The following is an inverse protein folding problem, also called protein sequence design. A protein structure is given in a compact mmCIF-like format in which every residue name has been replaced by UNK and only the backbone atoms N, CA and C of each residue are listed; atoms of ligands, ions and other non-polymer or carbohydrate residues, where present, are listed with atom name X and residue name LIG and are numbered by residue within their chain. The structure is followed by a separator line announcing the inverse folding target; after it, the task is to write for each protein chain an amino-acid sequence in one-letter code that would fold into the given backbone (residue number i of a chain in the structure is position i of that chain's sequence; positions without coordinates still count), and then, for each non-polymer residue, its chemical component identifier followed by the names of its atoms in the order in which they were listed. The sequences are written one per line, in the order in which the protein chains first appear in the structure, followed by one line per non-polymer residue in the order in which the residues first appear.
data_IF_139646458462
#
_entry.id   IF_139646458462
#
_cell.length_a   1.000
_cell.length_b   1.000
_cell.length_c   1.000
_cell.angle_alpha   90.00
_cell.angle_beta   90.00
_cell.angle_gamma   90.00
#
_symmetry.space_group_name_H-M   'P 1'
#
loop_
_entity.id
_entity.type
_entity.pdbx_description
1 polymer ?
#
# COMPACT_ATOMS: atom_id res chain seq x y z
N UNK A 1 11.42 9.00 24.13
CA UNK A 1 11.88 9.34 22.81
C UNK A 1 11.84 7.55 22.59
N UNK A 2 10.58 6.99 22.00
CA UNK A 2 10.58 5.86 20.94
C UNK A 2 12.30 6.12 19.52
N UNK A 3 12.46 5.00 19.98
CA UNK A 3 13.83 4.64 18.87
C UNK A 3 13.32 4.58 17.86
N UNK A 4 13.35 5.34 16.95
CA UNK A 4 14.29 5.03 15.10
C UNK A 4 13.59 3.68 14.30
N UNK A 5 12.52 2.86 14.37
CA UNK A 5 12.25 2.04 13.67
C UNK A 5 12.72 1.70 12.29
N UNK A 6 13.38 1.53 11.91
CA UNK A 6 14.04 1.39 10.21
C UNK A 6 14.34 -0.37 9.91
N UNK A 7 14.36 -0.40 8.32
CA UNK A 7 14.46 -1.27 7.95
C UNK A 7 15.79 -0.85 6.89
N UNK A 8 17.00 -1.59 6.95
CA UNK A 8 17.83 -1.72 6.44
C UNK A 8 17.60 -2.30 5.25
N UNK A 9 18.17 -1.68 3.89
CA UNK A 9 17.74 -2.21 2.52
C UNK A 9 19.02 -2.36 2.09
N UNK A 10 19.70 -2.88 1.58
CA UNK A 10 20.98 -3.15 0.46
C UNK A 10 20.28 -2.87 -0.67
N UNK A 11 20.72 -1.61 -1.69
CA UNK A 11 20.75 -1.80 -2.81
C UNK A 11 22.17 -0.85 -3.55
N UNK A 12 22.60 -1.35 -4.54
CA UNK A 12 23.65 -0.87 -5.34
C UNK A 12 25.03 -0.58 -4.68
N UNK A 13 25.36 -1.60 -3.70
CA UNK A 13 26.66 -1.53 -2.73
C UNK A 13 25.83 -0.38 -1.93
N UNK A 14 25.21 0.27 -1.51
CA UNK A 14 24.76 0.37 0.19
C UNK A 14 23.98 0.19 0.59
N UNK A 15 23.79 0.72 1.60
CA UNK A 15 22.59 0.35 2.89
C UNK A 15 22.01 1.35 3.07
N UNK A 16 20.40 1.55 2.92
CA UNK A 16 19.72 2.61 3.11
C UNK A 16 18.62 2.09 4.46
N UNK A 17 18.30 3.73 4.99
CA UNK A 17 17.71 3.42 6.33
C UNK A 17 15.71 3.42 5.32
N UNK A 18 14.91 2.24 5.37
CA UNK A 18 13.28 2.81 5.45
C UNK A 18 13.12 3.04 6.47
N UNK A 19 12.30 4.12 6.75
CA UNK A 19 11.93 4.79 8.36
C UNK A 19 10.29 4.42 8.28
N UNK A 20 9.99 3.86 9.59
CA UNK A 20 8.39 3.61 9.58
C UNK A 20 7.83 3.45 10.88
N UNK A 21 8.42 4.46 11.85
CA UNK A 21 7.69 5.30 12.97
C UNK A 21 6.67 6.22 12.81
N UNK A 22 6.24 6.40 11.91
CA UNK A 22 4.96 7.08 11.57
C UNK A 22 4.06 6.45 11.25
N UNK A 23 4.11 4.78 11.38
CA UNK A 23 3.41 3.94 11.78
C UNK A 23 2.81 3.43 12.57
N UNK A 24 1.92 3.96 13.77
CA UNK A 24 2.08 3.07 15.01
C UNK A 24 1.98 1.83 15.45
N UNK A 25 3.00 1.89 16.89
CA UNK A 25 3.17 0.29 17.25
C UNK A 25 1.72 0.32 18.04
N UNK A 26 0.80 0.77 18.16
CA UNK A 26 -0.46 0.11 18.01
C UNK A 26 -1.31 -0.29 17.07
N UNK A 27 -1.97 -1.75 17.08
CA UNK A 27 -2.84 -2.40 16.37
C UNK A 27 -3.79 -1.62 15.83
N UNK A 28 -3.89 -0.18 16.16
CA UNK A 28 -5.02 0.87 16.28
C UNK A 28 -4.79 1.77 15.17
N UNK A 29 -5.34 1.20 13.20
CA UNK A 29 -5.13 1.52 11.91
C UNK A 29 -3.71 2.38 12.17
N UNK A 30 -3.02 1.86 10.73
CA UNK A 30 -2.26 3.08 9.77
C UNK A 30 -2.71 3.91 10.20
N UNK A 31 -1.56 4.44 10.65
CA UNK A 31 -2.09 6.33 10.21
C UNK A 31 -1.84 6.46 8.72
N UNK A 32 -3.00 7.47 8.31
CA UNK A 32 -3.24 7.65 6.72
C UNK A 32 -1.89 8.85 6.18
N UNK A 33 -1.16 7.66 5.25
CA UNK A 33 0.04 8.90 4.88
C UNK A 33 -0.92 10.31 4.85
N UNK A 34 -0.27 11.16 6.01
CA UNK A 34 -0.67 12.27 5.83
C UNK A 34 0.40 12.92 4.27
N UNK A 35 -0.52 13.08 3.48
CA UNK A 35 -0.20 13.78 2.07
C UNK A 35 0.71 15.21 2.48
N UNK A 36 1.36 15.02 3.05
CA UNK A 36 2.46 16.29 3.00
C UNK A 36 3.00 16.02 1.68
N UNK A 37 3.12 17.27 0.49
CA UNK A 37 2.96 16.83 -0.52
C UNK A 37 4.59 17.73 -1.13
N UNK A 38 4.66 18.55 0.17
CA UNK A 38 5.82 18.85 0.22
C UNK A 38 6.74 19.24 1.54
N UNK A 39 7.66 18.89 2.07
CA UNK A 39 8.05 19.24 3.35
C UNK A 39 8.47 20.23 3.83
N UNK A 40 8.03 21.04 4.58
CA UNK A 40 8.24 22.07 4.86
C UNK A 40 9.59 22.22 5.93
N UNK A 41 10.30 22.04 5.74
CA UNK A 41 12.13 21.87 6.94
C UNK A 41 12.37 21.87 5.49
N UNK A 42 12.58 21.10 4.49
CA UNK A 42 13.86 21.09 3.38
C UNK A 42 13.18 22.41 2.08
N UNK A 43 12.36 23.23 1.93
CA UNK A 43 12.31 24.07 1.26
C UNK A 43 13.32 25.26 1.35
N UNK A 44 13.67 25.69 0.26
CA UNK A 44 15.31 26.14 0.19
C UNK A 44 14.40 27.91 0.48
N UNK A 45 14.67 28.84 1.22
CA UNK A 45 14.65 30.21 1.35
C UNK A 45 15.77 30.85 0.44
N UNK A 46 16.26 32.08 0.84
CA UNK A 46 16.88 32.78 -0.07
C UNK A 46 17.84 32.18 0.30
N UNK A 47 19.11 32.90 -0.64
CA UNK A 47 20.37 32.10 -0.56
C UNK A 47 20.90 30.82 -0.53
N UNK A 48 19.90 29.87 -0.73
CA UNK A 48 20.16 28.09 -0.60
C UNK A 48 19.85 27.63 0.66
N UNK A 49 19.12 28.62 2.08
CA UNK A 49 19.36 28.08 3.10
C UNK A 49 17.93 27.54 3.37
N UNK A 50 18.09 25.99 4.12
CA UNK A 50 17.00 25.25 4.34
C UNK A 50 16.19 25.81 5.14
N UNK A 51 14.71 25.81 5.14
CA UNK A 51 13.76 26.31 6.26
C UNK A 51 14.41 25.98 7.73
N UNK A 52 14.71 24.87 7.73
CA UNK A 52 15.35 23.61 9.09
C UNK A 52 16.56 24.59 9.28
N UNK A 53 17.56 25.25 8.72
CA UNK A 53 18.78 25.93 8.97
C UNK A 53 18.35 27.26 9.30
N UNK A 54 17.60 28.30 8.58
CA UNK A 54 16.81 29.29 9.15
C UNK A 54 16.48 28.76 11.00
N UNK A 55 15.28 28.26 10.98
CA UNK A 55 15.11 27.86 12.09
C UNK A 55 16.09 27.41 13.21
N UNK A 56 16.94 26.68 12.97
CA UNK A 56 18.38 26.60 13.81
C UNK A 56 18.98 27.54 14.00
N UNK A 57 19.45 28.93 13.11
CA UNK A 57 20.05 30.01 12.95
C UNK A 57 19.01 30.97 13.93
N UNK A 58 18.58 31.22 14.25
CA UNK A 58 17.69 31.97 14.96
C UNK A 58 17.05 30.94 16.60
N UNK A 59 17.21 30.11 16.65
CA UNK A 59 17.23 29.39 18.02
C UNK A 59 18.57 29.88 18.45
N UNK A 60 19.75 29.44 17.71
CA UNK A 60 20.87 30.00 18.05
C UNK A 60 21.42 31.13 18.78
N UNK A 61 20.85 32.25 17.59
CA UNK A 61 20.76 33.56 17.82
C UNK A 61 20.64 34.11 19.53
N UNK A 62 19.30 33.53 19.67
CA UNK A 62 18.50 33.69 20.69
C UNK A 62 18.77 33.39 21.89
N UNK A 63 19.43 32.15 22.24
CA UNK A 63 20.22 31.46 23.09
C UNK A 63 21.51 32.50 23.72
N UNK A 64 21.44 32.93 22.92
CA UNK A 64 22.82 34.46 23.30
C UNK A 64 22.57 35.23 24.00
N UNK A 65 21.18 35.42 23.60
CA UNK A 65 21.09 37.20 23.48
C UNK A 65 19.93 37.27 24.99
N UNK A 66 19.66 36.11 25.40
CA UNK A 66 18.54 36.73 26.32
C UNK A 66 18.42 35.34 27.63
N UNK A 67 18.37 35.72 28.47
CA UNK A 67 18.15 34.89 30.07
C UNK A 67 16.67 34.13 30.37
N UNK A 68 16.53 33.68 31.17
CA UNK A 68 15.02 32.92 31.64
C UNK A 68 13.76 33.48 31.05
N UNK A 69 13.67 34.18 30.35
CA UNK A 69 12.45 34.66 29.93
C UNK A 69 11.79 34.14 28.72
N UNK A 70 10.45 33.75 28.97
CA UNK A 70 9.81 32.74 27.95
C UNK A 70 9.59 32.60 26.97
N UNK A 71 10.19 33.94 25.35
CA UNK A 71 9.33 33.78 24.77
C UNK A 71 8.77 32.34 23.68
N UNK A 72 7.83 31.94 23.27
CA UNK A 72 7.20 31.06 22.43
C UNK A 72 8.04 30.64 21.51
N UNK A 73 8.91 29.31 20.96
CA UNK A 73 9.74 29.62 20.39
C UNK A 73 9.31 30.15 18.68
N UNK A 74 8.13 29.89 18.28
CA UNK A 74 7.36 30.29 17.34
C UNK A 74 7.36 31.49 16.72
N UNK A 75 7.30 32.85 18.16
CA UNK A 75 7.34 34.16 18.04
C UNK A 75 8.72 34.24 17.15
N UNK A 76 9.81 33.69 18.13
CA UNK A 76 11.30 33.77 17.79
C UNK A 76 11.41 33.66 16.28
N UNK A 77 10.82 32.36 16.00
CA UNK A 77 11.29 32.42 14.22
C UNK A 77 10.22 32.96 13.36
N UNK A 78 8.94 33.73 14.05
CA UNK A 78 8.58 35.09 13.07
C UNK A 78 9.22 36.43 13.48
N UNK A 79 9.58 36.61 14.41
CA UNK A 79 10.59 38.01 14.83
C UNK A 79 12.03 37.81 13.35
N UNK A 80 12.47 36.68 13.40
CA UNK A 80 13.57 36.52 12.51
C UNK A 80 13.22 36.69 11.18
N UNK A 81 12.24 36.08 10.69
CA UNK A 81 11.67 36.14 9.52
C UNK A 81 10.74 37.44 9.00
N UNK A 82 10.30 37.99 9.93
CA UNK A 82 9.95 39.49 9.89
C UNK A 82 11.02 40.25 9.48
N UNK A 83 12.13 40.18 9.91
CA UNK A 83 13.30 41.01 9.89
C UNK A 83 14.11 40.97 8.35
N UNK A 84 14.09 39.32 7.80
CA UNK A 84 14.77 39.06 6.80
C UNK A 84 13.93 39.16 5.68
N UNK A 85 12.41 38.64 5.57
CA UNK A 85 11.73 38.45 4.41
C UNK A 85 10.51 39.06 4.75
N UNK A 86 10.55 40.73 5.47
CA UNK A 86 8.91 41.07 6.20
C UNK A 86 8.24 40.31 6.15
N UNK A 87 7.66 39.12 6.39
CA UNK A 87 6.30 38.23 6.46
C UNK A 87 6.86 37.07 7.67
N UNK A 88 5.62 36.90 8.22
CA UNK A 88 5.96 35.67 9.36
C UNK A 88 6.03 34.69 8.70
N UNK A 89 6.63 33.62 9.47
CA UNK A 89 7.32 32.07 8.70
C UNK A 89 6.57 31.29 7.91
N UNK A 90 5.71 31.29 8.14
CA UNK A 90 4.55 30.58 7.66
C UNK A 90 3.92 30.78 6.76
N UNK A 91 4.27 32.50 6.15
CA UNK A 91 3.66 32.82 5.04
C UNK A 91 4.49 32.90 4.02
N UNK A 92 5.82 32.70 4.49
CA UNK A 92 6.94 32.45 3.76
C UNK A 92 7.10 30.83 3.11
N UNK A 93 6.81 29.80 4.41
CA UNK A 93 6.73 28.96 3.92
C UNK A 93 5.73 28.38 2.92
N UNK A 94 4.25 28.57 3.02
CA UNK A 94 3.62 28.54 2.19
C UNK A 94 3.84 29.31 0.52
N UNK A 95 4.27 30.24 0.26
CA UNK A 95 4.77 30.75 -0.48
C UNK A 95 5.70 30.52 -1.52
N UNK A 96 7.19 29.69 -0.84
CA UNK A 96 7.89 28.60 -0.77
C UNK A 96 7.03 27.16 -2.01
N UNK A 97 6.22 26.69 -1.12
CA UNK A 97 5.38 25.65 -1.30
C UNK A 97 4.53 26.05 -2.70
N UNK A 98 3.94 26.94 -2.83
CA UNK A 98 3.45 26.84 -3.93
C UNK A 98 4.19 27.42 -5.10
N UNK A 99 5.25 28.23 -4.92
CA UNK A 99 6.32 28.29 -5.89
C UNK A 99 7.07 26.51 -6.54
N UNK A 100 7.31 25.91 -5.47
CA UNK A 100 7.91 24.21 -5.60
C UNK A 100 6.59 23.67 -6.49
N UNK A 101 5.66 23.82 -6.19
CA UNK A 101 4.34 23.19 -7.17
C UNK A 101 4.37 23.45 -8.13
N UNK A 102 4.52 24.76 -8.33
CA UNK A 102 4.40 25.65 -9.82
C UNK A 102 5.66 25.01 -10.66
N UNK A 103 6.88 24.50 -10.23
CA UNK A 103 7.92 24.00 -10.52
C UNK A 103 7.95 22.48 -11.22
N UNK A 104 6.94 21.86 -10.21
CA UNK A 104 6.89 20.65 -10.58
C UNK A 104 5.81 19.85 -11.68
N UNK A 105 4.87 21.08 -11.68
CA UNK A 105 3.84 20.85 -12.33
C UNK A 105 3.78 21.39 -13.92
N UNK A 106 5.13 22.45 -14.39
CA UNK A 106 5.97 22.70 -15.23
C UNK A 106 6.85 21.58 -15.70
N UNK A 107 7.38 21.10 -14.92
CA UNK A 107 8.63 19.65 -15.17
C UNK A 107 8.14 18.86 -15.61
N UNK A 108 6.69 18.03 -14.63
CA UNK A 108 5.88 17.05 -15.15
C UNK A 108 5.07 17.22 -16.39
N UNK A 109 4.77 18.37 -16.40
CA UNK A 109 3.68 18.35 -17.83
C UNK A 109 4.99 19.01 -19.33
N UNK A 110 6.28 18.87 -19.24
CA UNK A 110 7.63 19.02 -19.98
C UNK A 110 7.62 17.64 -20.68
N UNK A 111 7.69 18.07 -22.01
CA UNK A 111 8.34 16.79 -23.34
C UNK A 111 9.44 16.89 -23.40
N UNK A 112 10.13 17.47 -22.95
CA UNK A 112 11.69 17.78 -22.98
C UNK A 112 12.54 16.83 -21.72
N UNK A 113 12.79 15.83 -22.05
CA UNK A 113 13.30 14.54 -20.95
C UNK A 113 14.34 15.53 -20.02
N UNK A 114 15.63 16.29 -20.61
CA UNK A 114 16.38 16.52 -19.58
C UNK A 114 15.93 17.48 -18.48
N UNK A 115 15.12 18.21 -19.50
CA UNK A 115 14.54 19.11 -18.45
C UNK A 115 13.75 19.21 -17.44
N UNK A 116 12.91 17.79 -17.43
CA UNK A 116 11.90 17.18 -16.69
C UNK A 116 12.99 16.81 -15.90
N UNK A 117 14.17 15.79 -15.62
CA UNK A 117 14.47 15.12 -14.82
C UNK A 117 15.69 15.97 -14.07
N UNK A 118 15.90 17.32 -14.82
CA UNK A 118 16.56 18.04 -13.85
C UNK A 118 15.91 19.13 -13.44
N UNK A 119 14.59 19.40 -13.20
CA UNK A 119 13.56 20.23 -12.81
C UNK A 119 13.13 19.31 -11.81
N UNK A 120 12.86 17.88 -11.88
CA UNK A 120 11.92 17.38 -10.88
C UNK A 120 13.07 17.01 -9.67
N UNK A 121 14.45 16.78 -10.23
CA UNK A 121 15.67 16.34 -9.22
C UNK A 121 15.40 17.96 -8.05
N UNK A 122 15.57 18.82 -8.54
CA UNK A 122 15.45 20.06 -8.29
C UNK A 122 13.82 20.19 -7.03
N UNK A 123 12.94 19.84 -7.70
CA UNK A 123 11.83 19.45 -6.95
C UNK A 123 12.10 18.51 -5.33
N UNK A 124 12.33 17.40 -6.01
CA UNK A 124 13.01 16.25 -4.81
C UNK A 124 13.90 16.59 -3.68
N UNK A 125 14.78 17.27 -3.97
CA UNK A 125 15.89 18.00 -3.07
C UNK A 125 14.78 18.86 -1.90
N UNK A 126 13.92 20.09 -3.01
CA UNK A 126 13.43 20.38 -1.98
C UNK A 126 12.35 19.96 -1.14
N UNK A 127 12.00 18.54 -0.65
CA UNK A 127 11.09 17.81 -0.39
C UNK A 127 9.87 17.70 -0.72
N UNK A 128 9.99 17.57 -1.80
CA UNK A 128 8.28 17.43 -2.79
C UNK A 128 8.60 16.03 -2.80
N UNK A 129 7.30 15.69 -2.26
CA UNK A 129 7.19 13.54 -2.22
C UNK A 129 6.90 13.11 -3.74
N UNK A 130 5.76 13.76 -4.47
CA UNK A 130 5.57 12.76 -5.59
C UNK A 130 7.09 13.66 -6.73
N UNK A 131 7.39 14.45 -6.54
CA UNK A 131 8.59 14.31 -7.61
C UNK A 131 9.75 13.31 -7.35
N UNK A 132 9.96 12.83 -5.93
CA UNK A 132 10.78 11.72 -5.85
C UNK A 132 10.56 11.03 -5.98
N UNK A 133 8.54 10.77 -6.17
CA UNK A 133 8.83 9.22 -7.07
C UNK A 133 8.48 9.18 -8.57
N UNK A 134 8.48 10.09 -9.07
CA UNK A 134 8.33 10.18 -10.57
C UNK A 134 9.69 10.52 -10.78
N UNK A 135 10.32 11.18 -10.34
CA UNK A 135 11.89 10.97 -10.78
C UNK A 135 12.44 9.60 -10.79
N UNK A 136 12.39 8.48 -9.69
CA UNK A 136 12.28 7.87 -9.53
C UNK A 136 11.92 6.45 -10.66
N UNK A 137 10.57 6.61 -10.92
CA UNK A 137 10.18 6.10 -12.01
C UNK A 137 10.90 6.30 -13.07
N UNK A 138 10.99 7.58 -13.32
CA UNK A 138 11.76 8.19 -14.65
C UNK A 138 12.94 7.03 -14.91
N UNK A 139 13.43 7.46 -13.57
CA UNK A 139 15.21 7.24 -13.65
C UNK A 139 14.96 4.99 -13.88
N UNK A 140 13.93 4.74 -13.26
CA UNK A 140 14.04 3.32 -13.45
C UNK A 140 13.70 2.68 -14.82
N UNK A 141 13.02 3.91 -15.59
CA UNK A 141 12.63 3.19 -16.90
C UNK A 141 13.69 3.26 -17.80
N UNK A 142 14.82 3.79 -17.55
CA UNK A 142 15.87 4.58 -18.14
C UNK A 142 17.14 2.70 -17.94
N UNK A 143 16.61 2.43 -16.55
CA UNK A 143 17.42 1.51 -16.33
C UNK A 143 18.78 2.04 -15.02
N UNK A 144 18.64 3.45 -14.60
CA UNK A 144 19.02 3.92 -13.82
C UNK A 144 19.57 3.87 -12.44
N UNK A 145 20.26 3.35 -11.98
CA UNK A 145 20.48 2.89 -10.10
C UNK A 145 19.94 3.54 -9.45
N UNK A 146 20.09 4.58 -9.84
CA UNK A 146 19.83 6.48 -8.86
C UNK A 146 18.21 6.26 -8.50
N UNK A 147 17.25 5.79 -8.92
CA UNK A 147 16.08 5.10 -8.71
C UNK A 147 15.46 4.95 -7.54
N UNK A 148 16.35 3.93 -6.67
CA UNK A 148 16.37 3.64 -5.40
C UNK A 148 16.40 4.51 -4.37
N UNK A 149 17.54 5.40 -4.32
CA UNK A 149 17.62 6.52 -3.63
C UNK A 149 16.14 7.51 -3.57
N UNK A 150 15.64 7.97 -4.82
CA UNK A 150 14.41 8.53 -4.76
C UNK A 150 13.15 8.27 -4.10
N UNK A 151 13.21 6.46 -4.44
CA UNK A 151 11.95 5.77 -4.00
C UNK A 151 11.88 5.53 -2.47
N UNK A 152 13.52 5.49 -1.72
CA UNK A 152 13.42 5.31 -0.43
C UNK A 152 13.45 6.77 0.09
N UNK A 153 13.61 7.66 -0.51
CA UNK A 153 13.18 9.13 0.04
C UNK A 153 11.69 9.48 -0.21
N UNK A 154 10.76 9.21 -1.13
CA UNK A 154 9.62 9.23 -1.45
C UNK A 154 8.78 8.21 -0.26
N UNK A 155 9.18 7.33 -0.19
CA UNK A 155 8.87 6.09 1.02
C UNK A 155 9.04 7.28 2.46
N UNK A 156 10.37 7.57 2.51
CA UNK A 156 10.57 8.38 3.94
C UNK A 156 10.45 9.57 4.42
N UNK A 157 9.30 9.80 3.52
CA UNK A 157 8.96 11.72 2.98
C UNK A 157 6.86 11.12 3.15
N UNK A 158 6.94 10.24 3.12
CA UNK A 158 4.87 9.70 2.90
C UNK A 158 4.61 9.01 1.69
N UNK A 159 5.19 8.92 0.46
CA UNK A 159 4.54 8.16 -0.73
C UNK A 159 4.40 6.87 -0.30
N UNK A 160 2.74 6.70 -0.87
CA UNK A 160 2.09 5.22 -0.50
C UNK A 160 2.42 4.29 -1.72
N UNK A 161 3.13 4.68 -2.94
CA UNK A 161 3.22 3.85 -4.20
C UNK A 161 5.04 3.63 -4.08
N UNK A 162 5.71 4.19 -3.26
CA UNK A 162 7.19 4.13 -3.47
C UNK A 162 7.72 2.83 -3.07
N UNK A 163 7.62 2.12 -1.90
CA UNK A 163 7.42 0.93 -1.26
C UNK A 163 7.32 -0.09 -2.76
N UNK A 164 6.13 0.01 -3.24
CA UNK A 164 5.55 -1.19 -4.64
C UNK A 164 6.88 -0.54 -5.59
N UNK A 165 7.31 0.68 -6.26
CA UNK A 165 8.32 0.89 -7.21
C UNK A 165 9.59 0.19 -6.91
N UNK A 166 9.88 0.23 -5.42
CA UNK A 166 11.43 -0.23 -5.37
C UNK A 166 11.26 -1.42 -5.12
N UNK A 167 10.37 -2.16 -4.85
CA UNK A 167 10.10 -3.75 -4.84
C UNK A 167 10.10 -4.03 -6.03
N UNK A 168 9.50 -3.75 -6.95
CA UNK A 168 9.63 -3.53 -8.67
C UNK A 168 11.19 -3.72 -9.13
N UNK A 169 11.58 -2.50 -8.77
CA UNK A 169 12.75 -2.37 -9.16
C UNK A 169 13.95 -3.43 -8.72
N UNK A 170 13.98 -3.71 -7.62
CA UNK A 170 14.65 -4.91 -6.51
C UNK A 170 14.73 -6.33 -7.30
N UNK A 171 12.99 -6.49 -7.61
CA UNK A 171 12.86 -7.70 -8.67
C UNK A 171 13.81 -7.73 -10.07
N UNK A 172 13.40 -6.27 -10.68
CA UNK A 172 14.39 -6.34 -11.96
C UNK A 172 15.63 -6.73 -11.72
N UNK A 173 16.32 -6.30 -10.35
CA UNK A 173 17.90 -6.29 -10.11
C UNK A 173 18.02 -7.89 -9.74
N UNK A 174 17.12 -8.65 -9.38
CA UNK A 174 17.67 -10.14 -9.36
C UNK A 174 17.63 -10.30 -8.01
N UNK A 175 17.01 -9.09 -6.34
CA UNK A 175 17.51 -8.89 -5.27
C UNK A 175 15.63 -9.69 -5.04
N UNK A 176 15.43 -10.82 -4.77
CA UNK A 176 13.88 -11.17 -4.60
C UNK A 176 13.96 -10.82 -3.23
N UNK A 177 15.06 -11.24 -1.95
CA UNK A 177 15.00 -10.74 -0.62
C UNK A 177 14.50 -9.73 0.11
N UNK A 178 15.40 -8.86 -0.52
CA UNK A 178 15.15 -6.93 -0.44
C UNK A 178 13.61 -6.84 -1.08
N UNK A 179 13.33 -7.20 -1.92
CA UNK A 179 12.19 -6.78 -2.60
C UNK A 179 11.27 -7.35 -1.58
N UNK A 180 10.83 -8.84 -1.37
CA UNK A 180 9.87 -8.83 -0.23
C UNK A 180 10.00 -8.57 0.67
N UNK A 181 11.41 -8.08 1.72
CA UNK A 181 11.24 -7.36 2.52
C UNK A 181 10.60 -5.99 2.38
N UNK A 182 10.60 -5.04 1.15
CA UNK A 182 10.03 -3.85 1.01
C UNK A 182 8.43 -4.23 0.87
N UNK A 183 8.25 -5.37 0.17
CA UNK A 183 6.44 -5.51 -0.03
C UNK A 183 5.88 -5.77 1.47
N UNK A 184 6.58 -6.28 2.61
CA UNK A 184 6.09 -6.70 3.47
C UNK A 184 5.85 -5.72 4.53
N UNK A 185 6.79 -4.23 4.39
CA UNK A 185 7.12 -3.14 5.14
C UNK A 185 5.51 -2.66 4.46
N UNK A 186 5.34 -2.80 3.32
CA UNK A 186 4.44 -1.71 2.47
C UNK A 186 3.01 -2.68 2.88
N UNK A 187 3.09 -3.55 2.74
CA UNK A 187 1.85 -4.10 3.35
C UNK A 187 1.64 -4.08 4.60
N UNK A 188 2.66 -3.96 5.54
CA UNK A 188 2.39 -3.32 7.40
C UNK A 188 1.92 -1.55 6.94
N UNK A 189 2.52 -1.20 6.56
CA UNK A 189 1.91 0.76 6.15
C UNK A 189 0.89 0.85 5.68
N UNK A 190 -0.09 -0.55 5.55
CA UNK A 190 -0.84 -0.02 4.47
C UNK A 190 -1.62 -0.23 3.09
N UNK A 191 -0.43 -0.71 2.64
CA UNK A 191 -0.57 -0.14 0.99
C UNK A 191 -1.08 -1.64 0.66
N UNK A 192 -2.44 -1.51 0.04
CA UNK A 192 -3.18 -2.77 -0.60
C UNK A 192 -2.48 -3.44 -1.64
N UNK A 193 -1.35 -2.56 -2.60
CA UNK A 193 -0.61 -2.64 -4.04
C UNK A 193 0.47 -3.71 -3.37
N UNK A 194 0.58 -3.96 -2.53
CA UNK A 194 2.30 -4.47 -1.72
C UNK A 194 1.66 -5.67 -1.29
N UNK A 195 0.42 -5.62 -0.74
CA UNK A 195 -0.09 -6.98 -0.39
C UNK A 195 -0.95 -7.82 -1.55
N UNK A 196 -1.06 -6.87 -2.28
CA UNK A 196 -1.68 -7.87 -3.48
C UNK A 196 -0.70 -8.20 -3.90
N UNK A 197 0.55 -7.53 -4.33
CA UNK A 197 1.66 -8.26 -5.23
C UNK A 197 1.93 -9.47 -4.45
N UNK A 198 2.36 -9.38 -3.07
CA UNK A 198 2.76 -10.80 -2.01
C UNK A 198 1.54 -11.83 -2.68
N UNK A 199 0.46 -11.67 -2.79
CA UNK A 199 -0.43 -12.79 -2.99
C UNK A 199 -0.55 -13.42 -4.56
N UNK A 200 -0.04 -12.24 -5.06
CA UNK A 200 0.02 -12.86 -6.60
C UNK A 200 0.98 -13.27 -6.85
N UNK A 201 2.34 -13.26 -6.14
CA UNK A 201 3.55 -14.28 -6.15
C UNK A 201 3.41 -15.75 -5.13
N UNK A 202 2.64 -15.56 -4.30
CA UNK A 202 2.19 -16.88 -3.31
C UNK A 202 1.32 -17.89 -4.53
N UNK A 203 0.22 -17.18 -5.41
CA UNK A 203 -0.53 -18.15 -6.38
C UNK A 203 0.19 -18.05 -7.42
N UNK A 204 1.08 -17.55 -8.03
CA UNK A 204 1.61 -18.31 -9.32
C UNK A 204 3.05 -18.30 -9.23
N UNK A 205 4.05 -18.24 -7.91
CA UNK A 205 5.13 -18.27 -7.85
C UNK A 205 5.30 -18.52 -6.99
N UNK A 206 5.16 -19.75 -6.00
CA UNK A 206 5.05 -19.78 -4.87
C UNK A 206 7.22 -20.21 -4.29
N UNK A 207 7.70 -20.80 -5.30
CA UNK A 207 9.10 -20.91 -5.64
C UNK A 207 9.85 -19.74 -5.16
N UNK A 208 9.57 -18.54 -5.63
CA UNK A 208 10.03 -17.43 -5.12
C UNK A 208 10.35 -16.90 -3.37
N UNK A 209 9.12 -17.45 -2.82
CA UNK A 209 9.26 -17.26 -1.51
C UNK A 209 10.35 -18.34 -0.54
N UNK A 210 10.98 -19.64 -1.35
CA UNK A 210 11.28 -20.75 -0.78
C UNK A 210 12.76 -20.67 -1.10
N UNK A 211 13.19 -19.39 -1.50
CA UNK A 211 14.38 -18.58 -1.86
C UNK A 211 15.11 -18.55 -0.03
N UNK A 212 16.47 -18.57 -0.29
CA UNK A 212 16.56 -18.21 1.17
C UNK A 212 16.63 -16.82 1.63
N UNK A 213 16.84 -15.99 0.87
CA UNK A 213 16.50 -14.33 1.46
C UNK A 213 15.38 -14.49 1.15
N UNK A 214 14.25 -14.90 0.34
CA UNK A 214 13.12 -14.54 0.90
C UNK A 214 12.71 -15.09 2.05
N UNK A 215 13.02 -16.11 2.81
CA UNK A 215 12.55 -17.00 4.28
C UNK A 215 12.71 -16.07 5.11
N UNK A 216 14.23 -15.71 4.49
CA UNK A 216 15.06 -14.14 5.86
C UNK A 216 13.95 -13.02 6.14
N UNK A 217 13.57 -12.72 4.77
CA UNK A 217 12.58 -11.60 4.81
C UNK A 217 11.43 -11.73 5.24
N UNK A 218 10.54 -12.98 5.28
CA UNK A 218 9.78 -13.82 5.71
C UNK A 218 9.88 -13.63 7.33
N UNK A 219 11.02 -14.10 7.50
CA UNK A 219 11.35 -14.46 9.38
C UNK A 219 11.48 -13.31 9.78
N UNK A 220 12.28 -12.12 9.24
CA UNK A 220 12.51 -10.59 9.90
C UNK A 220 11.10 -9.53 9.78
N UNK A 221 9.89 -10.01 8.69
CA UNK A 221 8.85 -10.16 8.83
C UNK A 221 7.86 -10.14 9.65
N UNK A 222 8.03 -10.93 10.70
CA UNK A 222 7.59 -12.30 11.39
C UNK A 222 8.15 -11.37 13.09
N UNK A 223 9.24 -10.80 12.86
CA UNK A 223 9.82 -10.34 13.86
C UNK A 223 9.40 -8.60 14.30
N UNK A 224 9.08 -8.15 13.33
CA UNK A 224 8.55 -6.61 12.98
C UNK A 224 7.23 -6.68 13.28
N UNK A 225 6.20 -7.87 13.32
CA UNK A 225 5.13 -8.22 13.55
C UNK A 225 4.07 -8.07 12.27
N UNK A 226 4.69 -7.94 11.03
CA UNK A 226 3.86 -8.27 10.15
C UNK A 226 3.00 -9.30 9.75
N UNK A 227 1.49 -9.18 9.88
CA UNK A 227 0.61 -10.26 9.72
C UNK A 227 0.68 -11.16 8.05
N UNK A 228 1.26 -10.10 7.34
CA UNK A 228 1.30 -10.93 5.84
C UNK A 228 2.44 -12.05 5.76
N UNK A 229 3.35 -11.18 6.62
CA UNK A 229 4.79 -12.22 6.71
C UNK A 229 5.02 -13.51 7.54
N UNK A 230 3.88 -13.67 8.34
CA UNK A 230 3.49 -14.40 9.37
C UNK A 230 2.39 -15.85 8.73
N UNK A 231 1.52 -15.04 7.59
CA UNK A 231 0.58 -15.68 7.15
C UNK A 231 1.29 -16.32 5.73
N UNK A 232 2.21 -15.78 4.89
CA UNK A 232 3.27 -16.27 3.71
C UNK A 232 4.16 -17.24 4.17
N UNK A 233 5.05 -16.75 5.47
CA UNK A 233 5.73 -18.39 6.06
C UNK A 233 5.22 -19.07 6.08
N UNK A 234 4.37 -19.02 6.87
CA UNK A 234 3.21 -20.01 7.25
C UNK A 234 2.65 -21.01 6.08
N UNK A 235 2.26 -20.11 4.97
CA UNK A 235 2.05 -20.86 4.00
C UNK A 235 2.99 -21.59 3.05
N UNK A 236 4.33 -21.03 2.91
CA UNK A 236 5.84 -21.59 2.56
C UNK A 236 6.10 -22.83 3.22
N UNK A 237 6.09 -23.12 4.38
CA UNK A 237 6.24 -23.71 5.09
C UNK A 237 5.66 -24.95 4.67
N UNK A 238 3.93 -24.81 4.28
CA UNK A 238 3.63 -25.85 4.55
C UNK A 238 3.58 -26.58 3.13
N UNK A 239 3.35 -25.67 2.29
CA UNK A 239 3.36 -26.06 0.83
C UNK A 239 4.25 -25.86 -0.07
N UNK A 240 5.44 -25.41 0.32
CA UNK A 240 6.80 -25.42 -0.53
C UNK A 240 7.21 -27.11 -1.03
N UNK A 241 7.92 -26.85 -1.74
CA UNK A 241 8.69 -28.07 -2.41
C UNK A 241 10.35 -28.39 -1.26
N UNK A 242 10.82 -27.29 -1.41
CA UNK A 242 11.67 -27.50 -0.40
C UNK A 242 11.76 -26.86 0.78
N UNK A 243 11.41 -25.79 1.30
CA UNK A 243 11.30 -25.85 2.78
C UNK A 243 10.30 -26.15 3.59
N UNK A 244 9.44 -27.42 3.42
CA UNK A 244 8.77 -27.73 4.11
C UNK A 244 8.66 -28.14 5.28
N UNK A 245 8.41 -27.73 6.37
CA UNK A 245 8.35 -27.52 7.78
C UNK A 245 6.98 -27.43 7.86
N UNK A 246 5.89 -28.80 8.43
CA UNK A 246 4.44 -28.25 8.61
C UNK A 246 3.99 -28.01 10.01
N UNK A 247 4.55 -28.54 11.29
CA UNK A 247 4.71 -27.78 12.44
C UNK A 247 5.08 -26.52 12.86
N UNK A 248 6.23 -25.90 11.72
CA UNK A 248 6.16 -24.38 12.21
C UNK A 248 5.50 -23.80 11.03
N UNK A 249 5.24 -23.92 10.36
CA UNK A 249 4.13 -23.88 9.23
C UNK A 249 2.87 -22.96 9.95
N UNK A 250 2.17 -24.54 10.64
CA UNK A 250 0.97 -24.39 11.51
C UNK A 250 1.01 -23.71 12.69
N UNK A 251 2.25 -23.44 13.38
CA UNK A 251 2.23 -22.50 14.72
C UNK A 251 2.13 -21.16 13.82
N UNK A 252 3.23 -20.84 12.93
CA UNK A 252 2.99 -19.56 12.57
C UNK A 252 1.65 -18.83 12.05
N UNK A 253 0.70 -19.78 11.04
CA UNK A 253 -0.19 -19.49 10.76
C UNK A 253 -1.01 -19.33 11.68
N UNK A 254 -1.44 -19.95 12.86
CA UNK A 254 -1.86 -20.00 14.12
C UNK A 254 -1.50 -18.29 14.78
N UNK A 255 -0.84 -18.26 14.97
CA UNK A 255 -0.11 -16.55 15.54
C UNK A 255 -0.64 -15.70 14.44
N UNK A 256 -0.63 -15.56 13.71
CA UNK A 256 -1.71 -14.97 12.36
C UNK A 256 -3.11 -14.11 12.66
N UNK A 257 -3.38 -15.38 13.01
CA UNK A 257 -5.11 -15.70 13.14
C UNK A 257 -5.30 -15.49 14.74
N UNK A 258 -4.23 -15.40 15.62
CA UNK A 258 -4.24 -15.25 17.04
C UNK A 258 -4.72 -13.87 17.35
N UNK A 259 -3.99 -12.55 15.97
CA UNK A 259 -4.49 -11.66 15.98
C UNK A 259 -5.56 -11.20 16.23
N UNK A 260 -6.18 -10.87 17.11
CA UNK A 260 -7.61 -10.42 17.56
C UNK A 260 -8.06 -9.36 16.34
N UNK A 261 -8.96 -10.21 15.68
CA UNK A 261 -10.14 -9.02 14.92
C UNK A 261 -10.14 -7.33 15.93
N UNK A 262 -10.68 -6.66 15.14
CA UNK A 262 -10.84 -5.33 15.65
C UNK A 262 -12.15 -5.82 16.39
N UNK A 263 -12.36 -6.49 17.38
CA UNK A 263 -13.62 -6.44 18.17
C UNK A 263 -13.34 -4.84 18.99
N UNK A 264 -14.81 -4.20 18.49
CA UNK A 264 -14.88 -3.06 19.46
C UNK A 264 -14.78 -3.60 21.10
N UNK A 265 -14.32 -3.07 21.49
CA UNK A 265 -14.19 -3.35 22.92
C UNK A 265 -15.27 -3.00 23.37
N UNK A 266 -16.68 -3.63 23.74
CA UNK A 266 -17.94 -3.23 24.73
C UNK A 266 -18.82 -1.90 23.83
N UNK A 267 -18.88 -2.05 22.15
CA UNK A 267 -20.94 -2.20 21.73
C UNK A 267 -20.84 -0.20 21.57
N UNK A 268 -19.58 0.41 21.39
CA UNK A 268 -18.79 1.66 20.85
C UNK A 268 -17.88 1.92 20.04
N UNK A 269 -18.44 1.12 18.76
CA UNK A 269 -17.18 0.94 17.76
C UNK A 269 -16.85 2.57 18.01
N UNK A 270 -15.58 2.68 17.63
CA UNK A 270 -14.76 3.48 16.95
C UNK A 270 -15.22 4.76 16.60
N UNK A 271 -15.16 5.51 16.38
CA UNK A 271 -16.54 6.80 15.45
C UNK A 271 -15.92 6.07 14.20
N UNK A 272 -16.70 5.23 12.91
CA UNK A 272 -16.60 5.65 11.81
C UNK A 272 -16.54 7.31 11.03
N UNK A 273 -15.63 7.63 10.58
CA UNK A 273 -14.93 8.98 9.92
C UNK A 273 -16.31 9.47 9.66
N UNK A 274 -16.68 10.68 10.34
CA UNK A 274 -17.68 11.30 9.71
C UNK A 274 -17.45 11.73 8.47
N UNK A 275 -18.48 11.40 7.39
CA UNK A 275 -18.58 11.74 6.46
C UNK A 275 -18.21 9.91 5.50
N UNK A 276 -18.59 9.05 6.01
CA UNK A 276 -19.52 7.95 4.81
C UNK A 276 -18.87 7.39 3.85
N UNK A 277 -17.74 7.28 3.52
CA UNK A 277 -16.84 6.17 2.32
C UNK A 277 -15.81 5.88 3.23
N UNK A 278 -15.32 4.29 2.85
CA UNK A 278 -14.79 3.68 2.97
C UNK A 278 -14.51 3.15 4.42
N UNK A 279 -14.28 2.23 4.37
CA UNK A 279 -13.33 0.77 5.74
C UNK A 279 -11.72 1.04 4.89
N UNK A 280 -10.84 1.59 5.99
CA UNK A 280 -9.57 1.86 5.54
C UNK A 280 -8.79 0.53 5.13
N UNK A 281 -8.76 1.02 3.68
CA UNK A 281 -7.54 -0.11 3.58
C UNK A 281 -6.57 -0.69 3.89
N UNK A 282 -6.75 -1.83 4.19
CA UNK A 282 -5.31 -2.48 5.67
C UNK A 282 -5.38 -2.72 7.00
N UNK A 283 -7.25 -2.82 7.09
CA UNK A 283 -7.64 -3.48 8.39
C UNK A 283 -7.31 -5.43 8.13
N UNK A 284 -7.37 -5.47 9.34
CA UNK A 284 -7.32 -7.09 9.41
C UNK A 284 -9.12 -7.78 9.15
N UNK A 285 -9.74 -6.99 9.28
CA UNK A 285 -11.35 -7.04 9.27
C UNK A 285 -11.46 -7.00 7.38
N UNK A 286 -10.86 -6.23 6.97
CA UNK A 286 -11.31 -6.01 5.39
C UNK A 286 -10.55 -7.40 5.02
N UNK A 287 -9.32 -7.82 5.83
CA UNK A 287 -8.44 -8.68 5.05
C UNK A 287 -9.25 -10.29 5.10
N UNK A 288 -9.75 -10.39 6.70
CA UNK A 288 -10.42 -11.67 7.10
C UNK A 288 -11.73 -11.48 6.29
N UNK A 289 -12.73 -10.43 5.63
CA UNK A 289 -13.62 -10.87 4.74
C UNK A 289 -12.95 -10.96 3.36
N UNK A 290 -12.03 -10.26 2.99
CA UNK A 290 -11.55 -11.31 1.69
C UNK A 290 -10.83 -12.24 1.99
N UNK A 291 -10.39 -12.86 2.95
CA UNK A 291 -9.89 -14.22 3.40
C UNK A 291 -11.58 -15.20 3.59
N UNK A 292 -12.11 -14.45 4.56
CA UNK A 292 -13.03 -15.35 5.01
C UNK A 292 -14.22 -15.69 3.39
N UNK A 293 -14.21 -14.42 2.90
CA UNK A 293 -14.57 -15.00 1.30
C UNK A 293 -14.29 -15.60 0.23
N UNK A 294 -12.74 -15.26 0.27
CA UNK A 294 -11.58 -16.68 -0.19
C UNK A 294 -11.96 -18.25 0.34
N UNK A 295 -12.20 -18.08 1.58
CA UNK A 295 -12.01 -19.47 2.45
C UNK A 295 -13.52 -19.83 2.85
N UNK A 296 -14.50 -19.13 2.46
CA UNK A 296 -15.97 -19.45 2.53
C UNK A 296 -15.90 -20.06 0.78
N UNK A 297 -15.85 -19.59 0.13
CA UNK A 297 -15.83 -19.79 -0.99
C UNK A 297 -15.07 -21.09 -1.55
N UNK A 298 -13.88 -21.24 -1.10
CA UNK A 298 -13.00 -22.68 -0.74
C UNK A 298 -13.60 -23.49 0.05
N UNK A 299 -14.69 -23.35 1.03
CA UNK A 299 -14.53 -24.42 2.07
C UNK A 299 -16.53 -24.44 2.00
N UNK A 300 -16.84 -23.76 1.53
CA UNK A 300 -18.34 -23.77 1.43
C UNK A 300 -19.04 -24.50 0.47
N UNK A 301 -18.42 -25.11 -0.55
CA UNK A 301 -18.25 -25.82 -1.67
C UNK A 301 -17.26 -27.35 -0.94
N UNK A 302 -17.31 -28.19 -0.45
CA UNK A 302 -16.51 -29.06 -0.45
C UNK A 302 -16.85 -29.50 -2.06
N UNK A 303 -15.50 -29.88 -2.49
CA UNK A 303 -15.67 -30.26 -4.09
C UNK A 303 -16.92 -31.37 -4.13
N UNK A 304 -18.15 -31.06 -4.92
CA UNK A 304 -19.25 -31.90 -3.93
C UNK A 304 -19.01 -33.48 -4.78
N UNK A 305 -19.51 -34.46 -4.29
CA UNK A 305 -19.56 -35.73 -4.38
C UNK A 305 -19.51 -36.11 -5.63
N UNK A 306 -20.49 -35.64 -6.73
CA UNK A 306 -20.72 -35.19 -7.63
C UNK A 306 -18.90 -34.76 -9.03
N UNK A 307 -18.41 -33.72 -8.47
CA UNK A 307 -17.30 -33.08 -8.98
C UNK A 307 -16.05 -34.15 -8.52
N UNK A 308 -15.49 -34.71 -7.25
CA UNK A 308 -15.28 -36.02 -7.34
C UNK A 308 -15.12 -37.06 -7.78
N UNK A 309 -16.62 -37.57 -8.53
CA UNK A 309 -17.05 -38.71 -9.16
C UNK A 309 -17.02 -38.23 -10.65
N UNK A 310 -17.37 -36.95 -11.17
CA UNK A 310 -16.84 -36.46 -12.61
C UNK A 310 -15.56 -36.67 -12.91
N UNK A 311 -14.97 -35.82 -12.03
CA UNK A 311 -13.04 -36.04 -11.80
C UNK A 311 -12.42 -37.36 -12.24
N UNK A 312 -13.07 -38.49 -11.36
CA UNK A 312 -12.86 -39.72 -11.27
C UNK A 312 -12.93 -40.40 -12.86
N UNK A 313 -13.94 -39.79 -13.38
CA UNK A 313 -14.43 -40.53 -14.76
C UNK A 313 -13.29 -39.97 -15.71
N UNK A 314 -12.94 -38.97 -15.78
CA UNK A 314 -12.06 -38.28 -16.97
C UNK A 314 -10.44 -39.28 -17.20
N UNK A 315 -10.69 -39.11 -18.49
CA UNK A 315 -9.10 -40.31 -18.87
C UNK A 315 -7.65 -39.28 -18.81
N UNK A 316 -6.83 -40.32 -18.15
CA UNK A 316 -5.61 -40.27 -17.82
C UNK A 316 -4.68 -39.64 -18.50
N UNK A 317 -4.79 -38.64 -19.63
CA UNK A 317 -4.09 -38.87 -20.46
C UNK A 317 -3.99 -36.98 -20.67
N UNK A 318 -3.24 -36.57 -20.65
CA UNK A 318 -2.27 -35.39 -20.51
C UNK A 318 -3.28 -34.16 -20.60
N UNK A 319 -3.13 -33.40 -22.37
CA UNK A 319 -3.76 -31.69 -22.41
C UNK A 319 -5.52 -31.86 -22.70
N UNK A 320 -5.73 -33.52 -23.24
CA UNK A 320 -7.39 -33.46 -23.16
C UNK A 320 -7.61 -32.73 -21.61
N UNK A 321 -7.39 -33.67 -20.78
CA UNK A 321 -8.02 -33.80 -19.21
C UNK A 321 -7.73 -32.25 -18.73
N UNK A 322 -6.59 -31.35 -19.34
CA UNK A 322 -6.91 -30.13 -18.81
C UNK A 322 -8.02 -29.23 -19.63
N UNK A 323 -8.37 -29.47 -20.58
CA UNK A 323 -9.85 -27.89 -21.53
C UNK A 323 -10.42 -29.33 -20.31
N UNK A 324 -10.99 -30.68 -20.56
CA UNK A 324 -11.99 -30.95 -19.60
C UNK A 324 -11.55 -30.71 -18.31
N UNK A 325 -11.16 -30.49 -17.82
CA UNK A 325 -10.73 -29.71 -16.21
C UNK A 325 -11.54 -28.40 -16.16
N UNK A 326 -10.91 -27.85 -17.09
CA UNK A 326 -11.15 -26.29 -17.23
C UNK A 326 -12.86 -26.20 -17.65
N UNK A 327 -13.03 -27.08 -18.20
CA UNK A 327 -14.99 -27.08 -18.44
C UNK A 327 -15.73 -27.73 -17.20
N UNK A 328 -15.44 -28.89 -16.68
CA UNK A 328 -15.48 -29.06 -15.42
C UNK A 328 -15.74 -28.09 -13.97
N UNK A 329 -14.21 -27.51 -14.28
CA UNK A 329 -14.51 -26.25 -13.00
C UNK A 329 -15.56 -25.32 -13.97
N UNK A 330 -15.54 -24.25 -14.79
CA UNK A 330 -16.94 -23.97 -15.02
C UNK A 330 -18.29 -23.81 -15.12
N UNK A 331 -18.45 -24.86 -15.20
CA UNK A 331 -19.72 -26.14 -15.34
C UNK A 331 -20.20 -26.13 -13.69
N UNK A 332 -19.59 -25.63 -13.09
CA UNK A 332 -20.23 -26.01 -11.60
C UNK A 332 -19.36 -25.06 -10.93
N UNK A 333 -18.99 -23.84 -11.00
CA UNK A 333 -18.54 -22.94 -10.40
C UNK A 333 -19.12 -21.40 -11.41
N UNK A 334 -20.03 -20.96 -10.95
CA UNK A 334 -21.20 -19.84 -11.47
C UNK A 334 -20.56 -18.96 -10.90
N UNK A 335 -19.64 -18.28 -10.83
CA UNK A 335 -18.88 -16.94 -10.14
C UNK A 335 -19.57 -15.93 -10.91
N UNK A 336 -20.12 -15.91 -11.99
CA UNK A 336 -20.70 -14.71 -13.17
C UNK A 336 -21.93 -14.28 -12.59
N UNK A 337 -22.79 -15.35 -12.67
CA UNK A 337 -23.92 -15.11 -12.01
C UNK A 337 -24.28 -15.26 -10.56
N UNK A 338 -23.21 -15.61 -9.79
CA UNK A 338 -23.74 -14.98 -8.93
C UNK A 338 -23.44 -13.60 -8.45
N UNK A 339 -22.30 -12.98 -9.14
CA UNK A 339 -21.89 -11.49 -8.54
C UNK A 339 -22.95 -10.88 -9.58
N UNK A 340 -23.62 -11.05 -10.65
CA UNK A 340 -25.01 -10.62 -10.76
C UNK A 340 -26.27 -10.49 -10.50
N UNK A 341 -26.54 -11.30 -8.93
CA UNK A 341 -27.53 -11.46 -8.07
C UNK A 341 -27.42 -10.38 -7.43
N UNK A 342 -26.07 -10.57 -6.68
CA UNK A 342 -25.55 -9.89 -5.93
C UNK A 342 -25.82 -8.07 -6.32
N UNK A 343 -25.34 -7.90 -7.37
CA UNK A 343 -25.47 -6.22 -7.97
C UNK A 343 -27.25 -6.02 -8.06
N UNK A 344 -28.10 -6.74 -8.49
CA UNK A 344 -29.44 -6.62 -8.81
C UNK A 344 -29.68 -6.65 -7.17
N UNK A 345 -29.39 -7.51 -6.06
CA UNK A 345 -29.54 -6.95 -4.72
C UNK A 345 -29.20 -5.90 -4.22
N UNK A 346 -28.32 -4.93 -4.86
CA UNK A 346 -28.02 -3.95 -4.13
C UNK A 346 -28.56 -3.19 -4.90
N UNK A 347 -29.26 -3.05 -6.18
CA UNK A 347 -29.83 -2.15 -6.81
C UNK A 347 -31.33 -2.13 -6.32
N UNK A 348 -31.42 -3.44 -5.98
CA UNK A 348 -33.12 -3.15 -5.44
C UNK A 348 -33.35 -2.38 -3.72
N UNK A 349 -31.95 -2.28 -3.14
CA UNK A 349 -31.96 -1.96 -1.85
C UNK A 349 -32.28 -0.43 -1.42
N UNK A 350 -32.37 0.25 -2.68
CA UNK A 350 -33.24 1.80 -3.27
C UNK A 350 -32.11 2.66 -2.00
N UNK A 351 -30.58 2.51 -1.76
CA UNK A 351 -30.12 3.89 -1.22
C UNK A 351 -29.79 4.84 -1.97
N UNK A 352 -30.25 5.80 -0.75
CA UNK A 352 -30.01 7.54 -1.69
C UNK A 352 -28.62 7.94 -2.01
N UNK A 353 -28.40 7.62 -3.27
CA UNK A 353 -27.32 8.15 -3.90
C UNK A 353 -27.62 8.96 -5.25
N UNK A 354 -27.32 10.16 -5.58
CA UNK A 354 -27.09 11.01 -6.73
C UNK A 354 -26.96 10.23 -7.59
N UNK A 355 -27.82 9.14 -8.35
CA UNK A 355 -26.78 8.33 -9.17
C UNK A 355 -26.37 9.10 -10.43
N UNK A 356 -24.90 8.95 -10.51
CA UNK A 356 -24.41 8.88 -12.01
C UNK A 356 -24.81 8.09 -13.06
N UNK A 357 -25.76 8.88 -13.57
CA UNK A 357 -26.71 8.07 -15.01
C UNK A 357 -25.41 6.97 -16.01
N UNK A 358 -24.12 7.71 -15.90
CA UNK A 358 -23.26 6.79 -16.67
C UNK A 358 -22.87 5.26 -15.80
N UNK A 359 -22.70 5.33 -14.48
CA UNK A 359 -22.43 4.53 -13.91
C UNK A 359 -23.62 3.20 -13.77
N UNK A 360 -24.68 4.12 -13.52
CA UNK A 360 -26.16 3.20 -13.57
C UNK A 360 -26.24 2.38 -14.86
N UNK A 361 -25.72 2.80 -15.81
CA UNK A 361 -26.02 2.19 -16.96
C UNK A 361 -24.86 1.03 -17.58
N UNK A 362 -23.86 1.36 -17.37
CA UNK A 362 -22.61 0.12 -16.68
C UNK A 362 -23.39 -0.79 -16.04
N UNK A 363 -23.77 -0.49 -14.80
CA UNK A 363 -24.23 -1.62 -14.07
C UNK A 363 -25.61 -2.10 -14.33
N UNK A 364 -26.39 -1.55 -15.23
CA UNK A 364 -27.77 -2.16 -15.91
C UNK A 364 -26.73 -3.15 -16.89
N UNK A 365 -26.19 -2.97 -17.89
CA UNK A 365 -25.48 -3.40 -18.71
C UNK A 365 -25.11 -5.30 -18.40
N UNK A 366 -24.61 -5.15 -16.82
CA UNK A 366 -23.89 -6.44 -16.45
C UNK A 366 -24.58 -6.94 -15.96
N UNK A 367 -25.61 -6.94 -15.43
CA UNK A 367 -26.69 -7.56 -15.14
C UNK A 367 -27.67 -8.13 -16.15
N UNK A 368 -27.51 -9.93 -16.05
CA UNK A 368 -28.07 -10.16 -16.81
C UNK A 368 -29.58 -10.56 -16.65
N UNK A 369 -30.50 -10.47 -18.21
CA UNK A 369 -31.60 -10.30 -17.73
C UNK A 369 -32.21 -11.74 -17.42
N UNK A 370 -33.14 -11.56 -15.88
CA UNK A 370 -33.76 -12.12 -15.09
C UNK A 370 -35.05 -12.92 -16.08
N UNK A 371 -34.18 -14.42 -16.80
CA UNK A 371 -35.63 -15.18 -17.77
C UNK A 371 -36.45 -15.71 -16.91
N UNK A 372 -36.39 -15.54 -15.45
CA UNK A 372 -37.12 -16.26 -14.31
C UNK A 372 -38.65 -15.89 -13.83
N UNK A 373 -38.66 -14.45 -14.42
CA UNK A 373 -39.87 -13.33 -14.02
C UNK A 373 -41.14 -13.67 -14.89
N UNK A 374 -41.10 -14.27 -16.10
CA UNK A 374 -41.99 -13.91 -17.54
C UNK A 374 -43.15 -15.31 -16.89
N UNK A 375 -43.26 -16.28 -15.79
CA UNK A 375 -44.04 -17.58 -15.70
C UNK A 375 -45.25 -17.23 -14.39
N UNK A 376 -45.68 -16.22 -13.87
CA UNK A 376 -46.46 -16.36 -13.61
C UNK A 376 -47.83 -15.34 -14.10
N UNK A 377 -48.50 -15.30 -14.53
CA UNK A 377 -49.80 -14.77 -15.18
C UNK A 377 -50.32 -14.84 -16.64
N UNK A 378 -50.68 -16.04 -16.57
CA UNK A 378 -51.70 -16.72 -17.72
C UNK A 378 -52.12 -17.84 -18.03
N UNK A 379 -52.87 -17.91 -16.44
CA UNK A 379 -53.88 -19.08 -16.04
C UNK A 379 -55.44 -18.67 -15.72
N UNK A 380 -56.01 -17.84 -16.75
CA UNK A 380 -57.15 -17.64 -16.55
C UNK A 380 -57.83 -16.93 -17.85
#
# INVERSE_FOLDING_TARGET
MAQAKSLAVHANGREFQLLFENYGDESGSPAPYHSIDIVGDRLLLSENRAVADFKASVRTVFKSQTGPASLKEVELQNQGSQREFHKPLQAVIQQRKESLRQRYEHAHASSDRAYQVDELRVCAHQGHVQANLDLGVLLDAEGNPECVDFFIEAHNLGHPESLLCLSKTLFKAGDAGAAVRVLLLGARCGSIRCAQLLLSIREHRLHIFEAPECLEALNEGCGYGAIQAKYLLGFVLRHGEHCRDEARGRAVMSEAGAVRHFRADKGKGAPLVKDGNQFPAGTLAHFEQLIDLELLAIRSDELKPEFLARLASLPDEGEKTRASYGELFHDLNPVPERMARRVADWLAAGDDEPVDEAKLERMKALALPDEGAMKEGDHA
#
